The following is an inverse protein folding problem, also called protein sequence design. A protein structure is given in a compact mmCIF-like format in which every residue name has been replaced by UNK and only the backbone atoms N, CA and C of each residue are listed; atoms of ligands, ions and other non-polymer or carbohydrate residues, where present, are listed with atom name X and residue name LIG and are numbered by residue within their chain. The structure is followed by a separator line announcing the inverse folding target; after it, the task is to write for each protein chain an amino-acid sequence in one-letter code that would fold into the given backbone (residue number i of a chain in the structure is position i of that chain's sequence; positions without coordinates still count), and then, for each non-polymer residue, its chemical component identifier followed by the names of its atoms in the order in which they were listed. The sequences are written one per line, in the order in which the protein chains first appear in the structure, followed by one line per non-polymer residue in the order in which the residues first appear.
data_IF_724117785524
#
_entry.id   IF_724117785524
#
_cell.length_a   1.000
_cell.length_b   1.000
_cell.length_c   1.000
_cell.angle_alpha   90.00
_cell.angle_beta   90.00
_cell.angle_gamma   90.00
#
_symmetry.space_group_name_H-M   'P 1'
#
loop_
_entity.id
_entity.type
_entity.pdbx_description
1 polymer ?
#
# COMPACT_ATOMS: atom_id res chain seq x y z
N UNK A 1 -9.83 -5.57 23.23
CA UNK A 1 -9.65 -4.27 24.34
C UNK A 1 -8.88 -3.44 23.96
N UNK A 2 -7.38 -3.59 24.03
CA UNK A 2 -6.44 -2.89 23.39
C UNK A 2 -6.53 -1.90 22.38
N UNK A 3 -7.03 -2.55 21.32
CA UNK A 3 -7.08 -1.55 19.67
C UNK A 3 -8.23 -0.50 20.13
N UNK A 4 -9.48 -1.11 20.60
CA UNK A 4 -10.57 -0.04 21.13
C UNK A 4 -10.01 1.56 21.49
N UNK A 5 -9.75 1.04 22.86
CA UNK A 5 -9.03 2.02 23.75
C UNK A 5 -7.80 3.02 22.71
N UNK A 6 -6.64 2.25 22.18
CA UNK A 6 -6.06 3.08 21.49
C UNK A 6 -6.77 3.80 20.41
N UNK A 7 -7.47 3.23 19.81
CA UNK A 7 -8.65 3.93 19.14
C UNK A 7 -8.96 5.12 19.27
N UNK A 8 -9.55 5.30 20.98
CA UNK A 8 -10.00 6.29 21.41
C UNK A 8 -9.14 7.50 21.64
N UNK A 9 -7.99 6.96 22.12
CA UNK A 9 -6.79 7.61 22.86
C UNK A 9 -5.82 8.12 21.45
N UNK A 10 -5.94 7.39 20.17
CA UNK A 10 -5.53 8.50 19.03
C UNK A 10 -6.55 9.66 18.45
N UNK A 11 -7.87 9.43 18.62
CA UNK A 11 -8.64 10.18 18.23
C UNK A 11 -8.82 11.40 19.15
N UNK A 12 -8.63 11.06 20.18
CA UNK A 12 -8.69 12.39 21.57
C UNK A 12 -7.19 13.38 21.20
N UNK A 13 -6.12 12.29 20.52
CA UNK A 13 -4.77 13.21 20.37
C UNK A 13 -4.82 13.74 18.82
N UNK A 14 -6.28 14.51 18.66
CA UNK A 14 -6.50 14.91 17.46
C UNK A 14 -5.92 14.33 16.11
N UNK A 15 -5.68 13.44 15.86
CA UNK A 15 -5.79 12.57 14.71
C UNK A 15 -6.85 12.58 13.33
N UNK A 16 -6.29 12.77 12.05
CA UNK A 16 -7.29 12.96 11.55
C UNK A 16 -7.93 11.76 10.57
N UNK A 17 -7.15 11.06 11.11
CA UNK A 17 -7.62 9.26 10.05
C UNK A 17 -6.49 8.30 11.26
N UNK A 18 -7.57 6.99 11.56
CA UNK A 18 -6.70 5.80 12.39
C UNK A 18 -6.59 4.93 10.64
N UNK A 19 -5.20 4.17 11.15
CA UNK A 19 -5.25 2.84 10.69
C UNK A 19 -4.92 1.46 11.30
N UNK A 20 -5.95 0.74 11.30
CA UNK A 20 -5.81 -0.50 11.92
C UNK A 20 -5.23 -1.53 10.82
N UNK A 21 -4.21 -1.75 11.61
CA UNK A 21 -3.32 -2.53 10.49
C UNK A 21 -3.04 -3.91 10.52
N UNK A 22 -2.95 -5.20 10.40
CA UNK A 22 -2.24 -5.99 10.44
C UNK A 22 -1.92 -6.81 9.26
N UNK A 23 -0.91 -8.08 9.13
CA UNK A 23 -0.58 -8.76 8.38
C UNK A 23 -1.27 -9.88 7.47
N UNK A 24 -2.23 -9.39 7.51
CA UNK A 24 -4.08 -9.87 6.90
C UNK A 24 -4.99 -9.73 7.82
N UNK A 25 -5.79 -8.82 7.28
CA UNK A 25 -7.00 -9.04 8.05
C UNK A 25 -7.89 -9.03 7.33
N UNK A 26 -8.90 -9.82 7.94
CA UNK A 26 -10.37 -10.11 7.60
C UNK A 26 -11.60 -9.61 8.39
N UNK A 27 -12.66 -9.57 7.86
CA UNK A 27 -13.87 -8.92 8.54
C UNK A 27 -14.37 -10.47 9.87
N UNK A 28 -13.33 -11.66 9.61
CA UNK A 28 -13.79 -12.73 10.20
C UNK A 28 -12.91 -13.23 10.71
N UNK A 29 -11.80 -12.45 11.37
CA UNK A 29 -10.42 -13.14 12.13
C UNK A 29 -11.34 -14.21 13.36
N UNK A 30 -10.67 -15.02 13.75
CA UNK A 30 -10.93 -15.76 14.78
C UNK A 30 -9.14 -16.23 15.55
N UNK A 31 -10.27 -16.12 16.65
CA UNK A 31 -8.18 -16.72 17.32
C UNK A 31 -9.09 -17.41 18.29
N UNK A 32 -8.21 -18.01 18.92
CA UNK A 32 -8.26 -19.27 20.24
C UNK A 32 -7.99 -18.06 21.32
N UNK A 33 -7.01 -17.20 21.28
CA UNK A 33 -6.43 -16.01 22.35
C UNK A 33 -7.36 -15.17 23.23
N UNK A 34 -7.99 -14.94 22.33
CA UNK A 34 -9.10 -13.70 22.85
C UNK A 34 -10.25 -13.35 21.59
N UNK A 35 -11.15 -12.43 22.17
CA UNK A 35 -11.86 -12.28 21.22
C UNK A 35 -11.77 -11.49 20.05
N UNK A 36 -11.92 -11.66 18.52
CA UNK A 36 -11.41 -11.05 17.44
C UNK A 36 -11.95 -9.58 17.15
N UNK A 37 -11.13 -8.53 16.55
CA UNK A 37 -11.45 -7.45 16.46
C UNK A 37 -12.73 -7.36 15.62
N UNK A 38 -13.68 -6.73 16.13
CA UNK A 38 -14.78 -6.66 15.56
C UNK A 38 -15.05 -5.41 14.88
N UNK A 39 -14.98 -5.00 13.24
CA UNK A 39 -14.97 -3.35 13.41
C UNK A 39 -16.21 -2.82 13.31
N UNK A 40 -17.36 -3.71 13.28
CA UNK A 40 -18.94 -3.25 13.34
C UNK A 40 -19.36 -2.45 15.05
N UNK A 41 -18.42 -3.11 15.60
CA UNK A 41 -18.31 -2.51 16.96
C UNK A 41 -17.17 -1.23 17.60
N UNK A 42 -16.20 -1.31 16.73
CA UNK A 42 -15.15 -0.51 16.62
C UNK A 42 -15.83 1.22 16.47
N UNK A 43 -16.14 1.11 15.29
CA UNK A 43 -16.86 2.02 14.54
C UNK A 43 -17.74 2.66 14.91
N UNK A 44 -18.41 2.51 15.80
CA UNK A 44 -19.57 2.81 17.08
C UNK A 44 -19.01 3.95 17.99
N UNK A 45 -17.61 4.05 18.35
CA UNK A 45 -17.16 5.05 19.32
C UNK A 45 -15.56 5.47 18.58
N UNK A 46 -15.77 5.51 17.24
CA UNK A 46 -14.89 6.19 16.15
C UNK A 46 -15.74 7.66 15.38
N UNK A 47 -15.14 8.70 15.34
CA UNK A 47 -15.64 9.89 14.33
C UNK A 47 -14.72 10.09 13.54
N UNK A 48 -13.68 9.51 13.33
CA UNK A 48 -12.61 10.10 12.09
C UNK A 48 -12.84 8.33 11.44
N UNK A 49 -11.97 9.23 9.89
CA UNK A 49 -11.82 8.20 9.67
C UNK A 49 -11.01 7.00 9.63
N UNK A 50 -11.67 5.65 9.38
CA UNK A 50 -10.28 4.54 9.67
C UNK A 50 -10.37 3.43 8.44
N UNK A 51 -8.65 3.67 8.42
CA UNK A 51 -8.55 2.83 7.00
C UNK A 51 -8.16 1.22 8.21
N UNK A 52 -8.37 0.53 7.19
CA UNK A 52 -8.35 -0.59 7.48
C UNK A 52 -8.04 -1.87 6.27
N UNK A 53 -6.83 -3.10 6.96
CA UNK A 53 -5.93 -3.57 5.95
C UNK A 53 -5.05 -4.81 6.92
N UNK A 54 -4.47 -5.06 6.15
CA UNK A 54 -3.92 -5.60 4.56
C UNK A 54 -4.77 -6.71 3.90
N UNK A 55 -5.58 -6.54 2.98
CA UNK A 55 -5.99 -7.59 2.30
C UNK A 55 -5.76 -7.88 0.96
N UNK A 56 -6.08 -8.82 0.31
CA UNK A 56 -5.48 -9.07 -1.35
C UNK A 56 -6.43 -9.78 -2.20
N UNK A 57 -7.84 -10.39 -1.75
CA UNK A 57 -8.96 -10.80 -2.40
C UNK A 57 -9.82 -10.18 -2.42
N UNK A 58 -11.03 -10.33 -3.74
CA UNK A 58 -11.97 -9.84 -3.86
C UNK A 58 -13.06 -9.80 -2.57
N UNK A 59 -13.27 -11.20 -2.27
CA UNK A 59 -14.38 -11.51 -1.36
C UNK A 59 -13.86 -11.14 -0.10
N UNK A 60 -13.07 -10.99 0.00
CA UNK A 60 -12.12 -10.31 1.88
C UNK A 60 -12.88 -8.95 2.10
N UNK A 61 -12.35 -8.16 0.83
CA UNK A 61 -11.85 -7.00 0.32
C UNK A 61 -13.64 -6.23 0.45
N UNK A 62 -14.65 -7.09 -0.08
CA UNK A 62 -15.94 -6.71 -0.39
C UNK A 62 -16.33 -6.75 1.40
N UNK A 63 -16.26 -7.92 2.00
CA UNK A 63 -16.42 -8.08 3.52
C UNK A 63 -16.04 -7.09 4.58
N UNK A 64 -14.64 -6.76 4.16
CA UNK A 64 -14.04 -5.73 4.98
C UNK A 64 -14.88 -4.08 4.71
N UNK A 65 -15.39 -3.78 3.37
CA UNK A 65 -16.38 -2.85 3.07
C UNK A 65 -17.47 -2.37 3.34
N UNK A 66 -17.76 -4.07 3.64
CA UNK A 66 -19.59 -3.62 4.38
C UNK A 66 -19.50 -3.66 5.78
N UNK A 67 -17.99 -3.61 6.18
CA UNK A 67 -18.71 -3.27 7.71
C UNK A 67 -18.46 -1.84 8.12
N UNK A 68 -18.41 -1.17 7.34
CA UNK A 68 -18.41 0.65 7.48
C UNK A 68 -16.57 1.41 7.00
N UNK A 69 -15.88 0.89 6.63
CA UNK A 69 -14.14 0.98 6.57
C UNK A 69 -14.21 2.81 5.70
N UNK A 70 -13.34 3.03 5.82
CA UNK A 70 -13.49 4.91 5.35
C UNK A 70 -12.51 4.41 3.90
N UNK A 71 -11.37 3.72 4.04
CA UNK A 71 -10.72 2.97 3.22
C UNK A 71 -9.79 1.58 3.40
N UNK A 72 -9.71 0.82 1.98
CA UNK A 72 -9.17 -0.47 2.38
C UNK A 72 -7.37 -0.49 2.02
N UNK A 73 -6.69 -1.06 3.12
CA UNK A 73 -5.17 -1.09 2.42
C UNK A 73 -4.95 -2.11 1.88
N UNK A 74 -4.46 -2.61 0.84
CA UNK A 74 -3.71 -3.72 -0.28
C UNK A 74 -2.78 -4.26 -0.28
N UNK A 75 -2.51 -4.91 0.00
CA UNK A 75 -1.17 -6.27 0.06
C UNK A 75 -1.00 -6.80 1.12
N UNK A 76 -0.30 -8.04 0.78
CA UNK A 76 0.35 -9.53 1.75
C UNK A 76 1.67 -9.47 1.57
N UNK A 77 2.75 -9.45 2.31
CA UNK A 77 4.45 -9.97 1.07
C UNK A 77 4.93 -8.86 0.50
N UNK A 78 4.74 -8.16 0.34
CA UNK A 78 5.24 -7.31 -0.98
C UNK A 78 6.72 -6.30 -0.58
N UNK A 79 5.98 -5.67 0.51
CA UNK A 79 7.59 -5.26 1.66
C UNK A 79 8.51 -5.49 1.68
N UNK A 80 9.60 -4.77 1.80
CA UNK A 80 10.83 -5.25 1.92
C UNK A 80 10.97 -5.59 3.85
N UNK A 81 10.33 -5.24 4.10
CA UNK A 81 10.33 -5.29 5.82
C UNK A 81 8.85 -6.60 6.18
N UNK A 82 8.77 -6.93 4.83
CA UNK A 82 7.20 -8.50 5.13
C UNK A 82 8.05 -9.53 4.88
N UNK A 83 7.80 -10.53 6.31
CA UNK A 83 7.97 -11.83 6.29
C UNK A 83 7.12 -12.67 5.92
N UNK A 84 6.05 -12.79 5.51
CA UNK A 84 4.41 -13.35 5.53
C UNK A 84 4.81 -14.32 3.85
N UNK A 85 5.42 -13.75 3.10
CA UNK A 85 5.44 -15.42 2.04
C UNK A 85 6.59 -16.20 2.64
N UNK A 86 7.33 -15.99 3.36
CA UNK A 86 8.38 -16.96 3.53
C UNK A 86 8.21 -17.49 4.80
N UNK A 87 7.01 -16.92 5.75
CA UNK A 87 6.94 -17.71 7.56
C UNK A 87 5.35 -18.19 7.07
N UNK A 88 4.94 -17.61 6.21
CA UNK A 88 3.16 -17.90 6.95
C UNK A 88 2.84 -18.58 4.90
N UNK A 89 3.60 -18.19 4.09
CA UNK A 89 2.56 -19.04 2.71
C UNK A 89 1.88 -17.79 2.25
N UNK A 90 1.83 -16.89 2.62
CA UNK A 90 0.46 -15.92 2.33
C UNK A 90 0.89 -14.83 1.78
N UNK A 91 0.56 -14.49 0.12
CA UNK A 91 0.73 -13.34 -0.51
C UNK A 91 0.40 -13.10 -1.41
N UNK A 92 0.01 -12.27 -2.46
CA UNK A 92 -0.78 -12.01 -3.56
C UNK A 92 0.55 -11.23 -4.69
N UNK A 93 0.54 -11.29 -5.58
CA UNK A 93 1.84 -10.13 -6.61
C UNK A 93 0.63 -9.02 -6.32
N UNK A 94 1.35 -8.20 -6.18
CA UNK A 94 0.69 -6.47 -5.83
C UNK A 94 -0.34 -5.84 -6.99
N UNK A 95 -0.36 -5.92 -7.94
CA UNK A 95 -1.06 -5.56 -9.28
C UNK A 95 -2.14 -6.28 -9.35
N UNK A 96 -1.96 -7.84 -9.10
CA UNK A 96 -3.28 -8.62 -9.12
C UNK A 96 -4.13 -8.09 -7.61
N UNK A 97 -3.53 -8.31 -6.27
CA UNK A 97 -4.06 -7.78 -5.50
C UNK A 97 -4.99 -6.65 -5.77
N UNK A 98 -4.38 -5.91 -6.25
CA UNK A 98 -5.00 -4.30 -6.61
C UNK A 98 -5.88 -4.26 -7.47
N UNK A 99 -6.38 -5.21 -8.63
CA UNK A 99 -7.45 -5.21 -9.41
C UNK A 99 -8.84 -5.85 -8.78
N UNK A 100 -8.31 -6.93 -7.85
CA UNK A 100 -9.21 -7.82 -6.95
C UNK A 100 -9.65 -7.29 -5.98
N UNK A 101 -9.45 -6.26 -5.45
CA UNK A 101 -9.79 -5.43 -4.07
C UNK A 101 -10.85 -4.16 -5.02
N UNK A 102 -9.93 -3.85 -6.36
CA UNK A 102 -10.64 -2.43 -6.96
C UNK A 102 -11.83 -2.96 -7.59
N UNK A 103 -12.06 -4.09 -7.88
CA UNK A 103 -13.15 -4.84 -8.55
C UNK A 103 -14.17 -4.93 -7.34
N UNK A 104 -13.85 -5.48 -6.32
CA UNK A 104 -14.33 -5.18 -4.90
C UNK A 104 -15.06 -4.02 -4.56
N UNK A 105 -14.52 -2.76 -4.95
CA UNK A 105 -14.89 -1.57 -4.24
C UNK A 105 -15.93 -1.28 -5.40
N UNK A 106 -15.55 -1.48 -6.59
CA UNK A 106 -16.89 -1.38 -7.60
C UNK A 106 -18.04 -2.06 -7.62
N UNK A 107 -17.68 -3.41 -7.12
CA UNK A 107 -18.98 -4.35 -6.37
C UNK A 107 -19.71 -3.28 -5.27
N UNK A 108 -19.28 -3.11 -4.35
CA UNK A 108 -19.67 -2.26 -3.11
C UNK A 108 -20.28 -0.67 -3.58
N UNK A 109 -19.93 -0.60 -4.08
CA UNK A 109 -20.02 0.65 -4.78
C UNK A 109 -21.51 0.76 -5.72
N UNK A 110 -21.68 -0.37 -6.42
CA UNK A 110 -23.08 -0.96 -7.46
C UNK A 110 -23.70 -1.11 -6.39
N UNK A 111 -23.78 -1.20 -4.82
CA UNK A 111 -24.52 -2.50 -4.44
C UNK A 111 -25.01 -1.34 -2.83
N UNK A 112 -24.26 0.01 -3.09
CA UNK A 112 -24.57 0.77 -1.71
C UNK A 112 -24.45 2.10 -2.05
N UNK A 113 -23.84 2.91 -2.97
CA UNK A 113 -23.94 4.38 -3.51
C UNK A 113 -22.62 4.31 -2.68
N UNK A 114 -21.67 3.97 -2.06
CA UNK A 114 -20.60 4.46 -1.17
C UNK A 114 -19.52 4.09 -2.13
N UNK A 115 -18.24 5.01 -2.23
CA UNK A 115 -17.17 4.77 -2.80
C UNK A 115 -16.06 4.96 -2.08
N UNK A 116 -15.62 3.46 -1.68
CA UNK A 116 -14.41 3.10 -0.40
C UNK A 116 -12.91 2.97 -0.92
N UNK A 117 -12.17 4.18 -0.80
CA UNK A 117 -10.53 4.13 -1.49
C UNK A 117 -10.19 2.77 -1.10
N UNK A 118 -9.54 2.50 -2.59
CA UNK A 118 -7.93 1.21 -2.45
C UNK A 118 -6.99 1.90 -2.33
N UNK A 119 -6.13 1.20 -1.65
CA UNK A 119 -4.46 2.32 -1.01
C UNK A 119 -3.75 1.01 -1.33
N UNK A 120 -3.17 1.23 -2.54
CA UNK A 120 -1.91 -0.23 -2.80
C UNK A 120 -1.12 -0.30 -1.98
N UNK A 121 -0.65 -1.42 -1.04
CA UNK A 121 0.56 -0.81 -0.10
C UNK A 121 1.95 -1.94 -0.25
N UNK A 122 2.90 -1.55 -0.25
CA UNK A 122 4.33 -2.54 -0.02
C UNK A 122 4.85 -2.78 -1.84
N UNK A 123 6.37 -2.63 -1.23
CA UNK A 123 6.72 -2.73 -2.74
C UNK A 123 6.88 -1.99 -3.61
N UNK A 124 6.44 -0.84 -3.47
CA UNK A 124 6.50 0.14 -4.48
C UNK A 124 7.88 0.76 -3.86
N UNK A 125 8.73 1.15 -5.17
CA UNK A 125 9.74 1.30 -5.48
C UNK A 125 10.32 2.44 -6.08
N UNK A 126 9.56 2.61 -7.29
CA UNK A 126 9.98 3.82 -8.67
C UNK A 126 8.35 4.51 -9.10
N UNK A 127 8.74 5.12 -9.67
CA UNK A 127 7.55 5.68 -10.24
C UNK A 127 6.59 4.88 -11.29
N UNK A 128 7.48 4.14 -12.25
CA UNK A 128 6.31 3.11 -12.83
C UNK A 128 5.43 1.91 -12.16
N UNK A 129 6.07 1.62 -10.41
CA UNK A 129 5.54 1.14 -10.14
C UNK A 129 4.26 1.74 -9.64
N UNK A 130 4.32 3.09 -9.01
CA UNK A 130 3.54 3.84 -8.80
C UNK A 130 2.30 3.54 -9.67
N UNK A 131 2.50 3.81 -11.26
CA UNK A 131 1.73 4.10 -12.29
C UNK A 131 0.92 2.85 -12.13
N UNK A 132 1.67 1.36 -12.06
CA UNK A 132 1.15 0.04 -12.05
C UNK A 132 -0.21 0.25 -11.18
N UNK A 133 0.28 0.38 -9.65
CA UNK A 133 -0.69 0.27 -8.75
C UNK A 133 -2.34 1.22 -9.20
N UNK A 134 -1.78 2.38 -9.57
CA UNK A 134 -3.13 3.57 -9.82
C UNK A 134 -3.74 2.84 -11.42
N UNK A 135 -2.80 2.37 -12.18
CA UNK A 135 -3.51 1.57 -13.68
C UNK A 135 -4.21 0.59 -13.10
N UNK A 136 -3.92 -0.18 -12.26
CA UNK A 136 -4.62 -1.92 -11.96
C UNK A 136 -6.28 -1.12 -10.96
N UNK A 137 -6.17 0.27 -10.60
CA UNK A 137 -7.58 0.49 -10.32
C UNK A 137 -7.28 0.65 -8.56
N UNK A 138 -5.47 1.10 -8.17
CA UNK A 138 -5.59 1.77 -6.59
C UNK A 138 -6.26 3.25 -6.76
N UNK A 139 -6.38 3.80 -5.35
CA UNK A 139 -6.89 4.94 -5.56
C UNK A 139 -5.44 5.87 -4.87
N UNK A 140 -4.50 5.03 -4.15
CA UNK A 140 -3.82 5.51 -3.62
C UNK A 140 -2.35 4.54 -3.47
N UNK A 141 -1.48 5.17 -2.59
CA UNK A 141 -0.39 3.93 -2.86
C UNK A 141 0.47 4.22 -1.59
N UNK A 142 0.90 3.20 -0.46
CA UNK A 142 1.36 3.48 0.48
C UNK A 142 3.04 2.92 0.48
N UNK A 143 4.04 3.38 0.74
CA UNK A 143 5.01 3.18 0.46
C UNK A 143 6.02 3.61 1.97
N UNK A 144 6.91 2.74 2.04
CA UNK A 144 8.21 2.62 3.54
C UNK A 144 9.70 3.04 2.57
N UNK A 145 9.74 1.82 2.09
CA UNK A 145 11.97 2.22 1.83
C UNK A 145 11.72 3.71 1.01
N UNK A 146 11.08 3.92 -0.16
CA UNK A 146 10.95 5.51 -0.61
C UNK A 146 11.44 6.85 0.41
N UNK A 147 10.49 6.58 1.22
CA UNK A 147 10.33 7.68 2.36
C UNK A 147 11.33 7.19 3.39
N UNK A 148 11.60 6.53 4.01
CA UNK A 148 12.47 5.47 4.81
C UNK A 148 14.16 6.74 4.06
N UNK A 149 14.16 6.50 3.06
CA UNK A 149 15.58 6.92 2.03
C UNK A 149 15.66 8.38 2.21
N UNK A 150 14.59 9.62 2.81
CA UNK A 150 14.90 10.98 2.46
C UNK A 150 15.41 11.48 3.61
N UNK A 151 16.09 12.59 3.92
CA UNK A 151 16.45 13.37 4.51
C UNK A 151 15.57 13.86 5.51
N UNK A 152 14.12 13.87 5.54
CA UNK A 152 13.60 14.23 6.69
C UNK A 152 12.64 13.10 7.41
N UNK A 153 13.15 11.72 7.11
CA UNK A 153 12.56 11.04 7.54
C UNK A 153 13.12 10.50 8.53
N UNK A 154 12.85 10.35 10.61
CA UNK A 154 12.98 10.39 11.52
C UNK A 154 13.95 9.32 11.64
N UNK A 155 13.51 8.08 10.77
CA UNK A 155 14.48 6.75 10.85
C UNK A 155 15.86 7.03 10.06
N UNK A 156 16.41 7.86 9.70
CA UNK A 156 17.88 8.11 9.14
C UNK A 156 18.01 6.99 8.29
N UNK A 157 16.95 6.18 7.36
CA UNK A 157 17.31 5.41 6.49
C UNK A 157 17.11 3.91 6.99
N UNK A 158 16.18 4.00 8.50
CA UNK A 158 15.70 2.81 8.80
C UNK A 158 14.39 2.87 8.54
N UNK A 159 13.93 1.94 8.58
CA UNK A 159 12.34 1.13 9.09
C UNK A 159 12.40 0.03 9.20
N UNK A 160 11.42 -0.50 10.05
CA UNK A 160 11.12 -1.76 10.14
C UNK A 160 9.17 -2.53 10.01
N UNK A 161 9.54 -3.23 9.62
CA UNK A 161 7.84 -4.10 9.53
C UNK A 161 6.66 -4.21 10.18
N UNK A 162 5.77 -4.34 10.32
CA UNK A 162 4.56 -4.15 11.51
C UNK A 162 4.25 -5.43 12.29
N UNK A 163 4.98 -6.92 12.00
CA UNK A 163 4.87 -8.01 12.27
C UNK A 163 5.99 -7.83 13.48
N UNK A 164 5.35 -8.29 14.82
CA UNK A 164 5.76 -8.45 16.30
C UNK A 164 6.60 -9.67 16.37
N UNK A 165 8.32 -9.47 16.24
CA UNK A 165 9.07 -10.81 16.69
C UNK A 165 8.24 -11.30 18.03
N UNK A 166 8.35 -12.57 17.70
CA UNK A 166 7.93 -13.90 18.36
C UNK A 166 8.71 -15.25 18.83
N UNK A 167 8.61 -15.54 19.83
CA UNK A 167 10.03 -16.46 20.00
C UNK A 167 9.50 -18.05 19.10
N UNK A 168 8.38 -18.52 18.93
CA UNK A 168 7.85 -19.50 18.05
C UNK A 168 7.61 -18.83 16.86
N UNK A 169 7.18 -17.92 16.29
CA UNK A 169 6.91 -17.00 14.76
C UNK A 169 7.77 -15.84 14.72
N UNK A 170 9.11 -16.16 14.20
CA UNK A 170 9.73 -14.97 14.24
C UNK A 170 9.96 -14.13 12.86
N UNK A 171 8.98 -12.94 12.81
CA UNK A 171 8.60 -12.68 12.02
C UNK A 171 8.83 -10.70 11.68
N UNK A 172 9.72 -10.36 13.08
CA UNK A 172 10.00 -9.09 12.76
C UNK A 172 11.75 -8.79 11.95
N UNK A 173 11.00 -7.90 11.45
CA UNK A 173 12.65 -7.59 10.27
C UNK A 173 12.91 -5.99 10.53
N UNK A 174 14.11 -5.46 10.13
CA UNK A 174 14.87 -3.88 10.26
C UNK A 174 15.04 -4.08 8.73
N UNK A 175 14.97 -2.98 8.27
CA UNK A 175 15.36 -2.38 6.69
C UNK A 175 16.26 -1.32 6.68
N UNK A 176 17.26 -1.49 5.97
CA UNK A 176 18.23 -0.23 5.90
C UNK A 176 18.50 -0.19 4.90
N UNK A 177 18.25 1.28 4.36
CA UNK A 177 17.73 1.78 2.55
C UNK A 177 19.24 2.71 2.88
N UNK A 178 19.36 3.49 3.87
CA UNK A 178 20.15 4.80 3.87
C UNK A 178 19.42 5.63 3.52
N UNK A 179 20.60 7.40 3.61
CA UNK A 179 19.90 8.44 3.08
C UNK A 179 20.22 8.81 2.06
N UNK A 180 19.46 9.06 1.14
CA UNK A 180 19.97 8.87 -1.05
C UNK A 180 19.44 9.94 -1.40
N UNK A 181 17.98 10.44 -0.76
CA UNK A 181 17.54 11.40 -1.33
C UNK A 181 16.40 12.63 -0.60
N UNK A 182 15.89 13.47 -0.92
CA UNK A 182 14.98 14.69 -0.31
C UNK A 182 13.40 14.39 -0.48
N UNK A 183 12.45 14.37 0.36
CA UNK A 183 11.30 14.48 -0.26
C UNK A 183 10.69 15.03 -1.38
N UNK A 184 11.25 16.01 -1.49
CA UNK A 184 11.06 17.21 -2.41
C UNK A 184 11.82 16.26 -3.78
N UNK A 185 12.67 16.26 -3.96
CA UNK A 185 13.33 15.30 -4.82
C UNK A 185 12.60 13.86 -5.22
N UNK A 186 12.25 13.13 -4.27
CA UNK A 186 11.38 11.23 -4.26
C UNK A 186 10.00 12.20 -4.81
N UNK A 187 8.82 13.12 -4.72
CA UNK A 187 8.61 13.10 -5.28
C UNK A 187 7.96 14.08 -6.42
N UNK A 188 8.61 15.08 -6.25
CA UNK A 188 8.44 16.14 -7.53
C UNK A 188 9.91 16.68 -8.16
N UNK A 189 10.89 16.12 -7.77
CA UNK A 189 12.40 16.23 -8.93
C UNK A 189 12.51 17.76 -8.41
N UNK A 190 13.58 18.25 -8.85
CA UNK A 190 14.53 17.53 -10.58
C UNK A 190 14.89 16.73 -10.08
N UNK A 191 15.48 15.40 -11.23
CA UNK A 191 16.08 14.53 -11.05
C UNK A 191 17.24 14.19 -12.02
N UNK A 192 18.06 13.52 -11.76
CA UNK A 192 19.33 13.29 -12.82
C UNK A 192 19.18 11.38 -12.83
N UNK A 193 17.95 10.54 -11.91
CA UNK A 193 18.33 9.79 -11.83
C UNK A 193 17.57 9.05 -12.78
N UNK A 194 17.67 8.05 -13.59
CA UNK A 194 17.17 7.18 -14.64
C UNK A 194 17.14 6.05 -14.85
N UNK A 195 16.59 5.52 -13.03
CA UNK A 195 16.44 4.39 -12.25
C UNK A 195 14.47 4.17 -11.68
N UNK A 196 13.98 5.44 -11.93
CA UNK A 196 12.30 6.02 -11.62
C UNK A 196 12.34 6.04 -9.81
N UNK A 197 13.50 6.20 -8.94
CA UNK A 197 13.38 6.13 -7.77
C UNK A 197 12.96 7.39 -7.40
N UNK A 198 13.04 8.26 -8.19
CA UNK A 198 12.96 10.28 -7.90
C UNK A 198 11.84 10.69 -8.70
N UNK A 199 11.46 11.63 -8.50
CA UNK A 199 9.80 12.65 -9.31
C UNK A 199 9.00 11.31 -9.45
N UNK A 200 8.31 10.99 -8.27
CA UNK A 200 7.14 9.57 -8.64
C UNK A 200 6.24 10.36 -9.22
N UNK A 201 5.82 11.30 -8.80
CA UNK A 201 4.69 12.68 -9.40
C UNK A 201 4.86 12.69 -10.92
N UNK A 202 5.99 12.78 -11.29
CA UNK A 202 6.37 13.30 -12.48
C UNK A 202 6.21 11.84 -12.98
N UNK A 203 6.12 11.25 -12.85
CA UNK A 203 6.28 9.80 -13.42
C UNK A 203 5.16 9.58 -13.73
N UNK A 204 3.94 9.16 -12.84
CA UNK A 204 2.81 9.56 -12.73
C UNK A 204 2.02 10.49 -14.03
N UNK A 205 2.47 11.51 -14.04
CA UNK A 205 2.12 12.62 -14.62
C UNK A 205 2.13 12.33 -16.29
N UNK A 206 3.67 12.03 -16.63
CA UNK A 206 3.99 11.52 -17.83
C UNK A 206 3.02 10.05 -18.44
N UNK A 207 2.87 8.87 -17.44
CA UNK A 207 2.39 8.18 -17.90
C UNK A 207 1.01 8.28 -18.15
N UNK A 208 0.18 9.13 -17.34
CA UNK A 208 -1.48 9.35 -17.93
C UNK A 208 -1.34 10.28 -19.18
N UNK A 209 -0.32 11.23 -19.30
CA UNK A 209 -0.23 11.74 -20.68
C UNK A 209 -0.22 10.70 -21.82
N UNK A 210 0.39 10.03 -21.44
CA UNK A 210 0.68 9.11 -22.36
C UNK A 210 -0.01 7.77 -22.93
N UNK A 211 -0.96 7.86 -21.93
CA UNK A 211 -2.13 6.98 -21.71
C UNK A 211 -3.41 7.94 -22.22
N UNK A 212 -3.03 9.32 -22.57
CA UNK A 212 -4.29 10.25 -22.79
C UNK A 212 -5.45 10.38 -21.92
N UNK A 213 -5.15 9.95 -20.18
CA UNK A 213 -5.61 10.67 -19.30
C UNK A 213 -5.71 11.70 -18.88
N UNK A 214 -6.54 12.54 -18.60
CA UNK A 214 -6.74 13.32 -17.85
C UNK A 214 -7.07 13.13 -16.00
N UNK A 215 -7.27 12.43 -15.74
CA UNK A 215 -7.89 12.20 -14.46
C UNK A 215 -7.03 10.74 -13.82
N UNK A 216 -7.22 10.92 -12.39
CA UNK A 216 -6.70 9.49 -12.01
C UNK A 216 -7.47 8.47 -12.39
N UNK A 217 -9.19 8.63 -12.40
CA UNK A 217 -10.28 7.94 -12.64
C UNK A 217 -9.96 7.45 -14.34
N UNK A 218 -9.34 8.27 -15.09
CA UNK A 218 -9.67 7.58 -16.66
C UNK A 218 -8.33 6.56 -16.90
N UNK A 219 -7.07 7.07 -15.92
CA UNK A 219 -5.87 6.03 -15.73
C UNK A 219 -6.18 4.88 -14.93
N UNK A 220 -7.11 4.88 -14.44
CA UNK A 220 -7.57 3.70 -13.55
C UNK A 220 -8.11 2.85 -14.50
N UNK A 221 -8.44 3.19 -15.79
CA UNK A 221 -8.92 2.30 -17.31
C UNK A 221 -8.20 2.03 -18.52
N UNK A 222 -6.88 2.61 -18.05
CA UNK A 222 -5.57 2.42 -19.00
C UNK A 222 -6.23 0.81 -19.52
N UNK A 223 -5.66 -0.06 -20.39
CA UNK A 223 -5.24 -1.33 -20.94
C UNK A 223 -4.03 -1.72 -20.37
N UNK A 224 -3.90 -2.70 -19.56
CA UNK A 224 -3.03 -3.53 -18.86
C UNK A 224 -2.42 -5.15 -19.25
N UNK A 225 -1.29 -5.37 -19.41
CA UNK A 225 -1.23 -6.69 -20.20
C UNK A 225 -0.33 -7.04 -19.21
N UNK A 226 -0.53 -8.26 -18.99
CA UNK A 226 -0.25 -9.46 -18.17
C UNK A 226 0.95 -10.22 -18.87
N UNK A 227 2.11 -9.86 -18.35
CA UNK A 227 3.45 -10.72 -19.51
C UNK A 227 3.87 -11.64 -18.76
N UNK A 228 3.36 -12.75 -18.84
CA UNK A 228 3.89 -14.52 -18.82
C UNK A 228 5.53 -14.39 -18.01
N UNK A 229 6.38 -13.83 -18.75
CA UNK A 229 7.82 -13.92 -18.35
C UNK A 229 8.16 -12.18 -18.07
N UNK A 230 9.62 -12.07 -17.19
CA UNK A 230 10.21 -10.57 -17.04
C UNK A 230 11.20 -10.98 -17.81
N UNK A 231 11.40 -10.41 -19.29
CA UNK A 231 12.25 -10.00 -19.88
C UNK A 231 12.91 -8.96 -19.83
N UNK A 232 14.54 -8.80 -19.40
CA UNK A 232 15.59 -7.73 -19.06
C UNK A 232 15.38 -6.51 -20.54
N UNK A 233 14.55 -7.38 -21.62
CA UNK A 233 15.10 -6.14 -22.92
C UNK A 233 15.73 -5.52 -23.49
N UNK A 234 17.19 -6.56 -23.03
CA UNK A 234 18.31 -5.32 -22.87
C UNK A 234 18.88 -4.92 -22.20
N UNK A 235 18.20 -4.20 -21.14
CA UNK A 235 18.13 -3.27 -20.03
C UNK A 235 19.53 -4.06 -19.21
N UNK A 236 19.55 -5.20 -19.12
CA UNK A 236 21.60 -5.23 -18.30
C UNK A 236 22.68 -4.59 -19.05
N UNK A 237 22.02 -4.09 -20.42
CA UNK A 237 23.09 -3.09 -21.09
C UNK A 237 23.40 -2.00 -21.10
N UNK A 238 22.25 -0.94 -20.07
CA UNK A 238 22.22 0.06 -19.54
C UNK A 238 23.29 0.49 -18.63
N UNK A 239 23.86 1.43 -19.15
CA UNK A 239 24.53 2.23 -18.07
C UNK A 239 23.95 3.90 -17.49
N UNK A 240 23.75 3.92 -16.32
CA UNK A 240 23.32 5.09 -15.49
C UNK A 240 23.67 6.15 -16.29
N UNK A 241 23.74 7.52 -16.81
CA UNK A 241 24.57 8.48 -17.76
C UNK A 241 25.20 9.28 -16.28
N UNK A 242 25.75 9.37 -16.28
CA UNK A 242 26.58 10.44 -15.02
C UNK A 242 25.91 12.01 -15.37
N UNK A 243 25.59 12.42 -14.29
CA UNK A 243 25.23 13.43 -14.43
C UNK A 243 26.41 14.50 -14.51
N UNK A 244 26.56 15.46 -15.34
CA UNK A 244 27.96 16.19 -15.50
C UNK A 244 27.30 17.45 -14.60
#
# INVERSE_FOLDING_TARGET
MQTKRLAGLIQDSGADIIVVQSTVTTARHESNSAEGLRFDKLFKDIRIPVVVGNTVGFKATLEIMRTGVAAVLVGVGPGAACTSREVLGIGVPQVTATIECAAARDRYFEESGRYVPIITDGGIRTGGDVCKCIASGGDGVMMGSPFAGTTEAPGRGYHWGMATPHANLPRGTRVQVGVNTTLQKLLYGPTSRTDGTENLVGALRTAMGMCGSHTIREFQQAEMIIAPSIKTEGKIYQFAQAAE
#
